data_IF_084125198650
#
_entry.id   IF_084125198650
#
_cell.length_a   1.000
_cell.length_b   1.000
_cell.length_c   1.000
_cell.angle_alpha   90.00
_cell.angle_beta   90.00
_cell.angle_gamma   90.00
#
_symmetry.space_group_name_H-M   'P 1'
#
loop_
_entity.id
_entity.type
_entity.pdbx_description
1 polymer ?
#
# COMPACT_ATOMS: atom_id res chain seq x y z
N UNK A 1 -39.68 -11.03 -12.25
CA UNK A 1 -38.96 -9.95 -11.72
C UNK A 1 -37.65 -10.45 -11.26
N UNK A 2 -36.76 -10.49 -12.33
CA UNK A 2 -35.50 -10.69 -11.94
C UNK A 2 -34.81 -10.49 -10.53
N UNK A 3 -34.20 -10.55 -10.01
CA UNK A 3 -33.71 -10.15 -8.87
C UNK A 3 -32.09 -9.56 -9.25
N UNK A 4 -32.51 -8.06 -8.70
CA UNK A 4 -31.22 -7.45 -9.00
C UNK A 4 -29.85 -8.08 -8.25
N UNK A 5 -28.70 -8.56 -8.31
CA UNK A 5 -27.43 -8.87 -7.85
C UNK A 5 -27.27 -7.88 -6.55
N UNK A 6 -27.32 -7.99 -5.76
CA UNK A 6 -26.80 -7.17 -4.45
C UNK A 6 -25.43 -7.15 -4.51
N UNK A 7 -24.59 -6.18 -5.55
CA UNK A 7 -23.55 -6.21 -5.17
C UNK A 7 -23.26 -5.29 -4.11
N UNK A 8 -21.96 -5.62 -3.33
CA UNK A 8 -21.44 -4.85 -2.14
C UNK A 8 -21.38 -3.70 -2.31
N UNK A 9 -21.63 -3.37 -1.33
CA UNK A 9 -21.66 -1.62 -1.62
C UNK A 9 -20.63 -0.82 -1.83
N UNK A 10 -19.65 -1.29 -2.05
CA UNK A 10 -17.88 -0.75 -1.63
C UNK A 10 -17.55 -1.11 -3.23
N UNK A 11 -18.38 -2.30 -4.28
CA UNK A 11 -18.30 -2.30 -5.66
C UNK A 11 -19.29 -1.30 -6.30
N UNK A 12 -20.51 -0.92 -5.68
CA UNK A 12 -21.26 0.03 -6.21
C UNK A 12 -20.26 1.31 -6.54
N UNK A 13 -19.89 1.90 -5.31
CA UNK A 13 -19.40 3.16 -4.73
C UNK A 13 -17.86 3.03 -5.80
N UNK A 14 -17.02 2.50 -5.49
CA UNK A 14 -16.09 2.31 -6.19
C UNK A 14 -16.15 2.86 -7.97
N UNK A 15 -17.36 1.59 -8.33
CA UNK A 15 -17.81 1.79 -9.74
C UNK A 15 -18.26 3.27 -10.33
N UNK A 16 -18.82 3.83 -8.97
CA UNK A 16 -19.38 5.02 -8.78
C UNK A 16 -18.32 6.16 -9.27
N UNK A 17 -17.08 5.88 -9.02
CA UNK A 17 -16.39 7.45 -8.57
C UNK A 17 -15.53 7.20 -9.60
N UNK A 18 -15.32 5.52 -10.35
CA UNK A 18 -14.76 5.90 -11.61
C UNK A 18 -15.36 6.12 -12.77
N UNK A 19 -16.77 5.99 -12.76
CA UNK A 19 -17.39 7.15 -13.60
C UNK A 19 -17.40 8.27 -13.52
N UNK A 20 -17.66 9.17 -12.14
CA UNK A 20 -17.28 10.04 -12.01
C UNK A 20 -16.19 10.94 -12.49
N UNK A 21 -15.04 10.27 -12.23
CA UNK A 21 -14.02 10.52 -13.04
C UNK A 21 -13.99 10.26 -14.68
N UNK A 22 -14.43 9.81 -15.27
CA UNK A 22 -14.47 9.79 -16.52
C UNK A 22 -14.97 10.86 -16.84
N UNK A 23 -16.55 10.79 -16.40
CA UNK A 23 -17.28 11.97 -17.00
C UNK A 23 -17.18 13.80 -16.47
N UNK A 24 -15.84 14.05 -15.89
CA UNK A 24 -15.77 15.06 -15.12
C UNK A 24 -16.45 15.64 -13.95
N UNK A 25 -17.39 14.38 -13.27
CA UNK A 25 -18.24 14.98 -12.32
C UNK A 25 -17.20 15.52 -10.97
N UNK A 26 -17.53 16.43 -10.00
CA UNK A 26 -16.86 16.76 -9.19
C UNK A 26 -16.99 15.85 -7.69
N UNK A 27 -16.06 15.87 -7.18
CA UNK A 27 -16.44 14.37 -5.66
C UNK A 27 -17.62 14.75 -5.06
N UNK A 28 -18.45 13.91 -4.78
CA UNK A 28 -19.78 14.49 -3.69
C UNK A 28 -19.03 14.87 -2.50
N UNK A 29 -20.28 15.43 -1.51
CA UNK A 29 -19.48 15.64 0.10
C UNK A 29 -18.81 13.97 0.89
N UNK A 30 -19.33 13.20 0.42
CA UNK A 30 -18.57 11.75 1.55
C UNK A 30 -17.35 11.86 0.60
N UNK A 31 -16.79 12.22 0.00
CA UNK A 31 -15.64 12.40 -0.72
C UNK A 31 -14.31 13.00 -0.38
N UNK A 32 -15.04 14.32 0.18
CA UNK A 32 -14.47 15.61 0.76
C UNK A 32 -14.18 15.45 2.08
N UNK A 33 -12.63 15.27 2.13
CA UNK A 33 -11.91 15.46 3.46
C UNK A 33 -12.60 16.64 4.77
N UNK A 34 -12.86 16.27 5.59
CA UNK A 34 -12.77 17.18 6.42
C UNK A 34 -11.87 18.24 6.93
N UNK A 35 -12.00 19.56 6.88
CA UNK A 35 -10.26 20.40 7.70
C UNK A 35 -9.87 19.33 9.26
N UNK A 36 -10.49 18.69 9.64
CA UNK A 36 -10.48 18.44 10.89
C UNK A 36 -9.40 17.14 11.31
N UNK A 37 -9.01 17.00 9.93
CA UNK A 37 -7.89 16.01 9.89
C UNK A 37 -6.87 16.64 9.81
N UNK A 38 -5.68 16.22 10.56
CA UNK A 38 -4.49 17.19 10.13
C UNK A 38 -3.55 17.17 8.51
N UNK A 39 -3.81 17.96 8.69
CA UNK A 39 -2.98 18.58 6.91
C UNK A 39 -1.93 17.95 7.30
N UNK A 40 -1.73 16.82 6.20
CA UNK A 40 -0.25 15.90 6.05
C UNK A 40 0.41 17.28 5.27
N UNK A 41 0.78 18.39 5.96
CA UNK A 41 1.63 19.43 5.46
C UNK A 41 3.12 18.64 5.67
N UNK A 42 3.51 18.59 4.25
CA UNK A 42 4.29 17.56 3.73
C UNK A 42 5.53 17.89 3.72
N UNK A 43 5.86 19.23 4.54
CA UNK A 43 6.80 20.05 4.79
C UNK A 43 8.16 19.62 6.31
N UNK A 44 7.13 18.97 6.56
CA UNK A 44 8.44 17.40 7.70
C UNK A 44 9.64 16.68 6.67
N UNK A 45 10.64 16.66 7.68
CA UNK A 45 11.12 15.68 6.46
C UNK A 45 10.43 14.29 6.30
N UNK A 46 10.61 13.89 5.37
CA UNK A 46 9.93 12.51 4.48
C UNK A 46 10.98 11.45 5.49
N UNK A 47 10.61 10.90 6.32
CA UNK A 47 11.27 10.04 6.65
C UNK A 47 11.16 9.14 5.74
N UNK A 48 11.47 8.31 4.81
CA UNK A 48 11.53 7.45 3.90
C UNK A 48 10.60 5.91 5.07
N UNK A 49 10.00 5.44 4.22
CA UNK A 49 8.91 4.16 4.61
C UNK A 49 10.49 3.01 4.64
N UNK A 50 10.90 2.05 5.66
CA UNK A 50 11.79 1.30 5.48
C UNK A 50 11.46 -0.02 4.90
N UNK A 51 12.36 0.03 3.63
CA UNK A 51 12.74 -1.26 2.83
C UNK A 51 13.47 -1.89 3.27
N UNK A 52 12.75 -3.13 3.37
CA UNK A 52 12.94 -4.56 3.85
C UNK A 52 13.68 -5.53 2.56
N UNK A 53 15.40 -6.03 2.54
CA UNK A 53 15.16 -6.86 2.11
C UNK A 53 15.29 -8.18 1.84
N UNK A 54 13.79 -9.21 1.91
CA UNK A 54 13.84 -10.95 2.24
C UNK A 54 14.53 -11.56 1.50
N UNK A 55 15.12 -10.98 0.19
CA UNK A 55 15.72 -12.39 -0.15
C UNK A 55 17.46 -12.33 0.54
N UNK A 56 18.01 -11.37 1.53
CA UNK A 56 18.75 -10.95 2.47
C UNK A 56 18.73 -11.81 3.55
N UNK A 57 17.29 -12.19 4.32
CA UNK A 57 16.96 -12.51 5.53
C UNK A 57 17.20 -14.16 5.32
N UNK A 58 17.11 -14.52 4.23
CA UNK A 58 17.42 -16.20 4.17
C UNK A 58 18.89 -16.41 3.15
N UNK A 59 19.86 -15.25 3.45
CA UNK A 59 21.49 -15.07 3.05
C UNK A 59 21.86 -16.27 3.74
N UNK A 60 22.87 -16.83 3.56
CA UNK A 60 23.98 -17.92 3.60
C UNK A 60 25.01 -17.12 4.43
N UNK A 61 24.94 -15.73 4.10
CA UNK A 61 26.03 -14.63 5.05
C UNK A 61 25.45 -14.41 5.99
N UNK A 62 25.93 -14.82 7.54
CA UNK A 62 25.13 -14.44 8.64
C UNK A 62 25.06 -12.84 9.16
N UNK A 63 26.51 -11.94 8.55
CA UNK A 63 25.87 -10.49 8.77
C UNK A 63 24.79 -10.02 8.45
N UNK A 64 24.92 -10.40 7.13
CA UNK A 64 24.12 -9.63 6.15
C UNK A 64 22.63 -9.93 6.42
N UNK A 65 21.99 -11.54 6.72
CA UNK A 65 20.93 -11.90 7.23
C UNK A 65 20.82 -11.10 8.63
N UNK A 66 21.28 -11.13 9.86
CA UNK A 66 21.37 -10.47 10.99
C UNK A 66 21.06 -8.06 10.80
N UNK A 67 21.45 -7.83 9.86
CA UNK A 67 21.46 -6.65 9.80
C UNK A 67 20.24 -6.52 8.97
N UNK A 68 19.48 -6.98 7.97
CA UNK A 68 18.70 -6.35 7.84
C UNK A 68 17.08 -7.25 8.84
N UNK A 69 17.55 -8.09 9.69
CA UNK A 69 16.47 -8.79 10.24
C UNK A 69 16.46 -7.78 11.53
N UNK A 70 17.57 -7.09 11.97
CA UNK A 70 17.63 -5.88 12.82
C UNK A 70 16.78 -4.49 12.29
N UNK A 71 16.70 -4.26 11.09
CA UNK A 71 15.97 -3.59 10.06
C UNK A 71 14.87 -3.70 10.40
N UNK A 72 14.17 -4.86 10.17
CA UNK A 72 12.84 -5.59 10.18
C UNK A 72 12.58 -5.27 11.61
N UNK A 73 12.81 -5.37 12.53
CA UNK A 73 12.64 -5.32 13.65
C UNK A 73 12.53 -3.69 14.29
N UNK A 74 13.58 -2.69 13.87
CA UNK A 74 13.27 -1.37 13.70
C UNK A 74 12.03 -0.54 13.05
N UNK A 75 12.33 -1.34 11.70
CA UNK A 75 10.58 -1.11 11.07
C UNK A 75 9.47 -1.09 11.50
N UNK A 76 9.22 -2.21 12.35
CA UNK A 76 8.03 -3.21 13.40
C UNK A 76 7.78 -2.39 14.63
N UNK A 77 8.92 -1.74 15.00
CA UNK A 77 9.04 -0.99 16.53
C UNK A 77 8.96 -0.01 16.15
N UNK A 78 9.59 1.07 15.33
CA UNK A 78 9.38 2.36 15.22
C UNK A 78 8.21 2.92 13.67
N UNK A 79 7.89 2.15 12.69
CA UNK A 79 6.96 2.71 11.86
C UNK A 79 5.71 1.82 11.94
N UNK A 80 5.58 0.36 12.17
CA UNK A 80 4.38 0.37 12.25
C UNK A 80 4.35 -0.45 10.54
N UNK A 81 5.16 -0.27 9.76
CA UNK A 81 4.76 -0.24 8.34
C UNK A 81 5.87 -0.45 7.69
N UNK A 82 6.55 -1.77 6.42
CA UNK A 82 7.39 -0.86 5.80
C UNK A 82 7.33 -1.49 4.21
N UNK A 83 8.26 -1.17 3.51
CA UNK A 83 8.58 -1.78 2.20
C UNK A 83 9.02 -3.11 1.46
N UNK A 84 8.66 -3.82 1.16
CA UNK A 84 9.61 -5.52 0.33
C UNK A 84 9.81 -5.47 -0.49
N UNK A 85 11.63 -5.10 -0.27
CA UNK A 85 12.15 -5.94 -2.11
C UNK A 85 12.47 -7.78 -1.66
N UNK A 86 12.14 -8.04 -2.81
CA UNK A 86 12.19 -9.40 -3.04
C UNK A 86 12.63 -9.92 -4.37
N UNK A 87 13.72 -10.81 -4.73
CA UNK A 87 13.77 -11.15 -5.71
C UNK A 87 13.21 -11.85 -6.45
N UNK A 88 12.99 -13.02 -5.61
CA UNK A 88 12.20 -13.91 -5.98
C UNK A 88 10.85 -14.03 -6.42
N UNK A 89 10.36 -13.11 -6.53
CA UNK A 89 8.59 -12.46 -6.97
C UNK A 89 8.56 -11.94 -8.16
N UNK A 90 9.63 -11.37 -8.82
CA UNK A 90 10.16 -11.12 -10.48
C UNK A 90 9.72 -12.53 -11.19
N UNK A 91 10.36 -13.33 -10.67
CA UNK A 91 10.48 -15.21 -11.36
C UNK A 91 8.91 -15.28 -11.72
N UNK A 92 7.96 -14.99 -10.46
CA UNK A 92 6.47 -15.70 -10.35
C UNK A 92 5.97 -14.55 -11.36
N UNK A 93 5.95 -13.49 -11.46
CA UNK A 93 5.75 -12.56 -12.29
C UNK A 93 5.48 -13.14 -13.75
N UNK A 94 6.81 -13.14 -14.50
CA UNK A 94 6.99 -13.16 -15.45
C UNK A 94 6.52 -14.83 -15.83
N UNK A 95 6.02 -16.09 -14.76
CA UNK A 95 5.05 -17.31 -15.10
C UNK A 95 4.04 -16.58 -15.86
N UNK A 96 3.25 -15.73 -15.63
CA UNK A 96 1.92 -15.30 -15.46
C UNK A 96 1.93 -14.37 -17.11
N UNK A 97 2.64 -14.62 -17.48
CA UNK A 97 2.73 -14.01 -19.11
C UNK A 97 2.84 -15.44 -20.41
#
# INVERSE_FOLDING_TARGET
MAGVPVLAAEVLLSRRVQEMVINGEEPQPPYVCGKDLPSADGSGPQSLIPIIDLSLISSLEPSTAQEELQKLSSALCSWGCFLVHDLSLYDAKLAEI
#
